data_IF_442382506716
#
_entry.id   IF_442382506716
#
_cell.length_a   1.000
_cell.length_b   1.000
_cell.length_c   1.000
_cell.angle_alpha   90.00
_cell.angle_beta   90.00
_cell.angle_gamma   90.00
#
_symmetry.space_group_name_H-M   'P 1'
#
loop_
_entity.id
_entity.type
_entity.pdbx_description
1 polymer ?
#
# COMPACT_ATOMS: atom_id res chain seq x y z
N UNK A 1 -33.30 26.90 6.53
CA UNK A 1 -32.24 27.47 7.31
C UNK A 1 -30.94 25.94 6.98
N UNK A 2 -29.72 26.16 6.58
CA UNK A 2 -29.06 25.08 6.40
C UNK A 2 -27.94 25.16 8.02
N UNK A 3 -28.21 24.59 9.04
CA UNK A 3 -27.80 24.78 10.34
C UNK A 3 -25.86 24.49 9.71
N UNK A 4 -25.22 25.39 9.62
CA UNK A 4 -24.31 25.30 9.43
C UNK A 4 -23.10 24.65 10.64
N UNK A 5 -22.54 23.61 10.96
CA UNK A 5 -21.98 23.23 11.85
C UNK A 5 -20.53 24.01 12.22
N UNK A 6 -20.54 24.51 13.48
CA UNK A 6 -19.79 25.24 13.53
C UNK A 6 -18.35 25.15 14.19
N UNK A 7 -18.41 23.76 14.04
CA UNK A 7 -17.13 22.80 14.42
C UNK A 7 -16.64 21.93 12.92
N UNK A 8 -16.81 22.27 11.96
CA UNK A 8 -16.53 21.78 10.33
C UNK A 8 -14.91 22.46 10.38
N UNK A 9 -13.92 21.58 10.75
CA UNK A 9 -12.66 22.51 10.47
C UNK A 9 -12.87 22.79 8.66
N UNK A 10 -12.46 24.08 8.47
CA UNK A 10 -12.44 24.31 7.19
C UNK A 10 -10.75 23.90 6.54
N UNK A 11 -11.19 23.17 5.63
CA UNK A 11 -9.81 22.54 5.03
C UNK A 11 -9.35 23.87 4.17
N UNK A 12 -8.09 23.91 3.49
CA UNK A 12 -7.64 24.51 2.83
C UNK A 12 -7.70 24.16 1.28
N UNK A 13 -7.43 25.44 0.44
CA UNK A 13 -7.93 24.61 -1.51
C UNK A 13 -6.69 23.16 -2.02
N UNK A 14 -4.98 23.75 -0.52
CA UNK A 14 -4.28 22.46 -1.00
C UNK A 14 -4.75 21.11 -0.37
N UNK A 15 -5.05 21.02 1.14
CA UNK A 15 -5.43 19.84 1.61
C UNK A 15 -6.84 19.67 0.62
N UNK A 16 -7.59 19.79 0.18
CA UNK A 16 -8.91 19.56 -0.38
C UNK A 16 -8.43 18.75 -2.01
N UNK A 17 -6.98 19.24 -2.45
CA UNK A 17 -6.94 18.72 -3.76
C UNK A 17 -5.72 17.35 -3.52
N UNK A 18 -5.58 17.61 -2.27
CA UNK A 18 -4.92 15.94 -1.49
C UNK A 18 -5.72 15.20 -1.29
N UNK A 19 -7.23 15.28 -0.73
CA UNK A 19 -7.83 14.57 -0.02
C UNK A 19 -8.67 14.10 -1.69
N UNK A 20 -8.77 14.88 -2.44
CA UNK A 20 -9.41 14.13 -3.84
C UNK A 20 -8.79 13.48 -4.61
N UNK A 21 -7.23 13.91 -4.09
CA UNK A 21 -6.15 12.33 -4.88
C UNK A 21 -6.29 11.04 -4.36
N UNK A 22 -6.21 11.77 -2.89
CA UNK A 22 -5.84 10.21 -2.02
C UNK A 22 -7.79 9.33 -2.10
N UNK A 23 -8.90 10.42 -1.96
CA UNK A 23 -9.98 9.37 -2.19
C UNK A 23 -10.41 8.73 -3.94
N UNK A 24 -9.22 8.92 -4.38
CA UNK A 24 -9.33 7.60 -5.68
C UNK A 24 -7.86 6.33 -5.25
N UNK A 25 -7.15 6.62 -4.22
CA UNK A 25 -6.63 5.76 -3.71
C UNK A 25 -7.45 4.77 -2.82
N UNK A 26 -7.14 3.48 -3.59
CA UNK A 26 -7.96 2.13 -2.86
C UNK A 26 -7.76 1.82 -1.25
N UNK A 27 -6.94 2.36 -0.67
CA UNK A 27 -6.41 2.21 0.56
C UNK A 27 -6.95 3.58 1.10
N UNK A 28 -7.69 4.58 0.47
CA UNK A 28 -8.16 5.76 1.27
C UNK A 28 -9.22 5.83 0.89
N UNK A 29 -9.87 5.34 -0.08
CA UNK A 29 -11.22 5.68 -0.38
C UNK A 29 -12.66 5.53 0.06
N UNK A 30 -12.06 4.61 1.44
CA UNK A 30 -13.07 4.82 2.92
C UNK A 30 -13.41 5.78 3.63
N UNK A 31 -12.21 6.81 3.49
CA UNK A 31 -11.66 7.85 4.48
C UNK A 31 -12.82 8.95 4.29
N UNK A 32 -12.97 9.67 5.19
CA UNK A 32 -13.54 10.70 5.45
C UNK A 32 -12.40 11.78 5.26
N UNK A 33 -12.61 13.06 5.01
CA UNK A 33 -11.76 14.32 4.70
C UNK A 33 -11.16 14.48 5.95
N UNK A 34 -12.03 14.74 7.22
CA UNK A 34 -11.19 14.41 8.48
C UNK A 34 -10.38 13.70 9.02
N UNK A 35 -10.74 11.80 8.52
CA UNK A 35 -10.09 11.21 8.51
C UNK A 35 -8.95 10.96 7.43
N UNK A 36 -8.75 11.56 6.31
CA UNK A 36 -7.19 11.76 5.74
C UNK A 36 -6.55 13.11 6.20
N UNK A 37 -7.15 13.95 6.82
CA UNK A 37 -6.18 14.94 7.21
C UNK A 37 -5.61 14.67 8.55
N UNK A 38 -5.35 13.28 9.68
CA UNK A 38 -4.77 12.81 10.41
C UNK A 38 -3.62 11.99 9.83
N UNK A 39 -3.58 11.80 8.08
CA UNK A 39 -2.03 11.71 7.78
C UNK A 39 -1.41 12.77 7.58
N UNK A 40 -2.06 14.00 7.20
CA UNK A 40 -1.36 15.34 6.58
C UNK A 40 0.42 15.73 7.15
N UNK A 41 0.18 15.89 8.51
CA UNK A 41 1.54 15.87 9.49
C UNK A 41 2.26 15.31 8.42
N UNK A 42 2.55 14.32 8.77
CA UNK A 42 3.25 12.64 7.83
C UNK A 42 3.70 12.85 6.41
N UNK A 43 2.57 13.64 5.59
CA UNK A 43 3.36 13.23 4.06
C UNK A 43 3.92 13.76 3.42
N UNK A 44 5.28 13.07 2.99
CA UNK A 44 6.05 13.70 2.52
C UNK A 44 5.60 13.40 0.55
N UNK A 45 6.76 14.18 -0.02
CA UNK A 45 6.74 13.90 -1.18
C UNK A 45 8.21 13.68 -1.60
N UNK A 46 8.61 12.65 -2.28
CA UNK A 46 9.69 12.34 -3.12
C UNK A 46 9.31 12.31 -4.56
N UNK A 47 10.62 12.36 -4.91
CA UNK A 47 10.64 12.65 -6.00
C UNK A 47 12.45 11.77 -6.55
N UNK A 48 11.87 10.89 -7.64
CA UNK A 48 12.80 9.87 -8.13
C UNK A 48 12.61 9.68 -9.46
N UNK A 49 14.25 9.54 -9.90
CA UNK A 49 14.92 9.36 -11.63
C UNK A 49 14.84 8.20 -12.00
N UNK A 50 14.38 7.94 -13.43
CA UNK A 50 14.52 6.20 -14.07
C UNK A 50 15.41 5.47 -13.45
N UNK A 51 15.25 4.60 -13.53
CA UNK A 51 16.17 3.31 -12.50
C UNK A 51 16.43 3.64 -11.30
N UNK A 52 15.81 4.70 -10.51
CA UNK A 52 15.83 4.51 -8.87
C UNK A 52 15.49 3.78 -8.20
N UNK A 53 15.73 3.11 -7.71
CA UNK A 53 14.79 2.07 -6.68
C UNK A 53 14.64 3.10 -5.82
N UNK A 54 13.45 2.47 -5.64
CA UNK A 54 12.38 3.16 -4.31
C UNK A 54 12.64 2.45 -3.22
N UNK A 55 12.17 0.99 -3.14
CA UNK A 55 12.83 -0.28 -2.28
C UNK A 55 12.61 -1.45 -2.61
N UNK A 56 14.04 -2.49 -2.08
CA UNK A 56 14.02 -3.75 -2.35
C UNK A 56 13.22 -4.82 -1.72
N UNK A 57 13.37 -5.77 -2.49
CA UNK A 57 12.34 -6.97 -1.95
C UNK A 57 13.19 -7.29 -0.72
N UNK A 58 12.39 -7.75 0.23
CA UNK A 58 13.27 -8.48 1.78
C UNK A 58 13.88 -7.18 2.66
N UNK A 59 13.46 -5.69 1.96
CA UNK A 59 13.80 -4.49 3.34
C UNK A 59 12.69 -4.50 3.93
N UNK A 60 12.95 -4.27 5.03
CA UNK A 60 12.00 -3.69 6.08
C UNK A 60 10.97 -2.93 5.44
N UNK A 61 9.72 -2.98 5.72
CA UNK A 61 8.95 -2.17 5.66
C UNK A 61 8.83 -0.58 6.28
N UNK A 62 9.97 0.45 5.73
CA UNK A 62 9.18 1.92 6.57
C UNK A 62 8.46 2.77 6.08
N UNK A 63 7.75 2.74 5.13
CA UNK A 63 6.36 3.82 4.23
C UNK A 63 5.76 2.92 3.66
N UNK A 64 4.38 3.46 3.60
CA UNK A 64 3.63 3.79 2.42
C UNK A 64 3.65 4.59 1.71
N UNK A 65 3.90 4.03 0.15
CA UNK A 65 4.38 5.06 -1.12
C UNK A 65 2.63 5.15 -1.82
N UNK A 66 2.41 6.52 -2.47
CA UNK A 66 1.39 6.42 -3.55
C UNK A 66 2.20 7.06 -5.01
N UNK A 67 1.94 6.13 -5.81
CA UNK A 67 2.01 7.24 -7.11
C UNK A 67 1.59 8.45 -7.28
N UNK A 68 2.02 9.55 -7.23
CA UNK A 68 1.50 10.77 -7.61
C UNK A 68 1.62 11.29 -9.03
N UNK A 69 2.26 10.84 -9.47
CA UNK A 69 3.06 11.22 -11.08
C UNK A 69 4.24 10.28 -11.42
N UNK A 70 4.09 9.45 -13.08
CA UNK A 70 4.67 8.86 -13.12
C UNK A 70 4.33 7.50 -13.41
N UNK A 71 5.40 6.37 -13.57
CA UNK A 71 5.26 4.78 -13.66
C UNK A 71 6.13 4.23 -13.04
N UNK A 72 6.13 3.69 -11.42
CA UNK A 72 6.79 2.51 -10.78
C UNK A 72 6.89 0.92 -11.81
N UNK A 73 8.02 0.49 -11.92
CA UNK A 73 7.75 -1.23 -12.25
C UNK A 73 8.13 -1.91 -10.63
N UNK A 74 6.91 -2.78 -10.75
CA UNK A 74 7.19 -3.51 -9.88
C UNK A 74 8.28 -4.96 -10.08
N UNK A 75 9.21 -5.54 -9.27
CA UNK A 75 9.64 -7.06 -9.82
C UNK A 75 9.63 -7.97 -8.93
N UNK A 76 10.38 -9.24 -9.14
CA UNK A 76 10.65 -10.27 -8.67
C UNK A 76 11.64 -10.52 -9.04
N UNK A 77 13.18 -10.83 -7.85
CA UNK A 77 13.98 -11.68 -8.58
C UNK A 77 13.56 -12.76 -8.52
N UNK A 78 14.42 -13.37 -9.41
CA UNK A 78 13.77 -15.06 -10.20
C UNK A 78 15.13 -15.53 -10.72
N UNK A 79 16.19 -15.81 -9.92
CA UNK A 79 17.56 -16.70 -10.13
C UNK A 79 17.81 -15.83 -10.73
N UNK A 80 18.78 -15.41 -11.52
CA UNK A 80 19.80 -14.51 -12.19
C UNK A 80 19.15 -13.04 -12.31
N UNK A 81 17.54 -13.07 -12.72
CA UNK A 81 17.12 -12.35 -13.51
C UNK A 81 15.88 -11.47 -12.26
N UNK A 82 15.44 -9.98 -13.16
CA UNK A 82 13.94 -9.74 -12.47
C UNK A 82 12.72 -9.82 -13.28
N UNK A 83 12.25 -10.54 -12.67
CA UNK A 83 10.77 -10.72 -13.69
C UNK A 83 9.64 -9.23 -13.22
N UNK A 84 9.60 -8.71 -14.23
CA UNK A 84 8.02 -7.82 -13.86
C UNK A 84 6.95 -7.91 -13.94
N UNK A 85 7.03 -7.85 -12.39
CA UNK A 85 5.20 -8.35 -11.99
C UNK A 85 3.62 -7.21 -12.30
N UNK A 86 4.57 -6.21 -12.64
CA UNK A 86 3.19 -4.65 -12.69
C UNK A 86 4.21 -3.16 -13.29
N UNK A 87 3.28 -2.96 -13.69
CA UNK A 87 3.53 -1.18 -14.08
C UNK A 87 2.91 -0.40 -13.05
N UNK A 88 3.17 0.32 -12.34
CA UNK A 88 1.95 0.82 -11.39
C UNK A 88 2.12 2.24 -11.59
N UNK A 89 0.83 2.72 -11.83
CA UNK A 89 0.80 4.23 -12.07
C UNK A 89 0.01 5.08 -11.38
N UNK A 90 -0.15 6.33 -11.48
CA UNK A 90 -0.99 7.17 -10.50
C UNK A 90 -2.33 6.57 -9.90
N UNK A 91 -2.37 7.04 -8.20
CA UNK A 91 -3.53 6.63 -7.73
C UNK A 91 -3.07 5.08 -7.30
N UNK A 92 -1.70 4.44 -7.44
CA UNK A 92 -1.41 3.28 -7.05
C UNK A 92 -0.84 3.48 -6.09
N UNK A 93 -1.21 2.38 -4.82
CA UNK A 93 -0.63 2.42 -3.74
C UNK A 93 0.51 1.37 -3.57
N UNK A 94 2.08 1.25 -3.30
CA UNK A 94 2.96 0.76 -3.60
C UNK A 94 2.96 0.36 -1.65
N UNK A 95 3.83 -1.10 -1.27
CA UNK A 95 4.15 -1.02 -0.41
C UNK A 95 3.29 -1.36 0.81
N UNK A 96 1.42 -2.07 0.46
CA UNK A 96 0.95 -1.73 1.28
C UNK A 96 1.09 -2.44 2.43
N UNK A 97 1.97 -3.70 2.45
CA UNK A 97 2.12 -4.28 3.99
C UNK A 97 2.59 -3.37 4.72
N UNK A 98 2.96 -1.95 4.60
CA UNK A 98 3.34 -0.79 5.64
C UNK A 98 2.35 -0.73 6.60
N UNK A 99 1.07 -1.23 6.63
CA UNK A 99 -0.59 -0.82 7.38
C UNK A 99 0.25 -2.18 8.63
N UNK A 100 1.06 -3.07 8.39
CA UNK A 100 0.99 -4.67 8.92
C UNK A 100 2.61 -4.34 9.85
N UNK A 101 2.83 -4.08 10.90
CA UNK A 101 3.85 -4.08 11.63
C UNK A 101 4.88 -5.56 11.32
N UNK A 102 6.47 -5.25 11.66
CA UNK A 102 7.09 -6.56 11.57
C UNK A 102 7.24 -6.40 9.82
N UNK A 103 6.04 -6.69 8.73
CA UNK A 103 6.39 -6.99 7.50
C UNK A 103 7.50 -6.71 6.66
N UNK A 104 8.06 -7.68 5.71
CA UNK A 104 9.32 -6.88 4.83
C UNK A 104 8.80 -6.87 3.43
N UNK A 105 8.91 -6.19 2.59
CA UNK A 105 8.93 -5.68 1.31
C UNK A 105 8.91 -7.22 0.46
N UNK A 106 7.68 -7.44 -0.92
CA UNK A 106 7.25 -8.59 -1.58
C UNK A 106 7.96 -8.56 -2.38
N UNK A 107 8.62 -7.16 -3.42
CA UNK A 107 9.33 -6.93 -4.21
C UNK A 107 10.05 -5.85 -4.45
N UNK A 108 10.33 -5.27 -5.74
CA UNK A 108 11.19 -4.71 -5.83
C UNK A 108 10.18 -3.44 -6.51
N UNK A 109 10.68 -2.00 -6.05
CA UNK A 109 10.09 -1.20 -6.95
C UNK A 109 10.88 0.32 -7.08
N UNK A 110 11.07 0.01 -8.49
CA UNK A 110 12.06 0.73 -9.51
C UNK A 110 11.07 1.63 -10.01
N UNK A 111 11.88 3.23 -9.75
CA UNK A 111 11.10 4.27 -11.20
C UNK A 111 11.27 3.75 -12.93
N UNK A 112 10.39 3.94 -13.06
CA UNK A 112 10.63 3.38 -14.52
C UNK A 112 10.42 4.80 -15.23
N UNK A 113 9.68 5.65 -15.18
CA UNK A 113 9.71 6.98 -16.31
C UNK A 113 11.00 7.74 -15.58
N UNK A 114 11.10 9.15 -16.49
CA UNK A 114 12.16 9.63 -16.38
C UNK A 114 12.40 10.51 -15.15
N UNK A 115 10.80 10.55 -14.68
CA UNK A 115 10.79 11.42 -13.53
C UNK A 115 9.47 10.65 -13.03
N UNK A 116 9.51 10.33 -11.61
CA UNK A 116 8.51 9.95 -10.66
C UNK A 116 8.05 10.80 -9.26
N UNK A 117 7.25 11.12 -8.85
CA UNK A 117 6.92 11.52 -7.46
C UNK A 117 6.04 10.92 -6.81
N UNK A 118 6.30 10.38 -5.66
CA UNK A 118 5.60 9.83 -4.95
C UNK A 118 5.41 10.29 -3.76
N UNK A 119 3.73 10.59 -3.09
CA UNK A 119 3.42 10.53 -1.48
C UNK A 119 3.89 9.77 -0.75
N UNK A 120 4.75 10.12 0.64
CA UNK A 120 5.20 9.12 1.50
C UNK A 120 4.81 9.14 2.46
N UNK A 121 3.79 8.11 3.43
CA UNK A 121 3.88 7.96 4.76
C UNK A 121 4.53 7.09 5.36
N UNK A 122 5.43 7.30 6.67
CA UNK A 122 6.07 6.96 6.94
C UNK A 122 5.91 5.91 7.85
N UNK A 123 6.09 4.25 8.53
CA UNK A 123 5.48 3.36 8.69
C UNK A 123 4.94 3.77 10.57
N UNK A 124 5.94 4.03 11.06
CA UNK A 124 5.73 4.56 12.34
C UNK A 124 4.49 5.23 12.70
N UNK A 125 4.68 6.61 11.88
CA UNK A 125 3.37 7.55 12.11
C UNK A 125 1.78 7.36 11.33
N UNK A 126 2.08 5.86 10.52
CA UNK A 126 1.02 5.52 10.20
C UNK A 126 0.21 4.77 11.18
N UNK A 127 1.13 3.76 11.61
CA UNK A 127 0.59 2.65 12.94
C UNK A 127 0.65 4.22 14.25
N UNK A 128 1.08 4.77 14.29
CA UNK A 128 0.70 5.52 14.79
C UNK A 128 -1.24 6.49 14.94
N UNK A 129 -0.90 6.81 13.87
CA UNK A 129 -2.50 7.02 13.13
C UNK A 129 -3.24 6.24 13.61
N UNK A 130 -2.95 4.85 13.51
CA UNK A 130 -4.04 3.71 13.62
C UNK A 130 -4.05 3.36 15.03
N UNK A 131 -3.15 3.56 16.21
CA UNK A 131 -3.42 3.87 17.27
C UNK A 131 -4.73 4.60 18.23
N UNK A 132 -4.41 5.61 17.55
CA UNK A 132 -5.42 7.09 17.70
C UNK A 132 -6.85 6.80 17.11
N UNK A 133 -6.84 6.26 16.27
CA UNK A 133 -8.14 6.22 15.59
C UNK A 133 -8.30 4.92 14.59
N UNK A 134 -8.97 4.34 15.54
CA UNK A 134 -9.37 2.29 15.19
C UNK A 134 -10.39 2.73 14.22
N UNK A 135 -11.11 3.42 13.99
CA UNK A 135 -12.02 3.56 12.41
C UNK A 135 -11.52 3.73 11.52
N UNK A 136 -10.00 4.11 10.80
CA UNK A 136 -9.22 4.64 10.04
C UNK A 136 -8.34 3.25 9.87
N UNK A 137 -7.96 2.70 10.75
CA UNK A 137 -7.17 1.53 11.10
C UNK A 137 -8.44 0.58 10.12
N UNK A 138 -9.73 0.07 11.01
CA UNK A 138 -10.45 -0.82 10.62
C UNK A 138 -10.73 -0.17 8.76
N UNK A 139 -11.03 0.89 8.11
CA UNK A 139 -11.07 1.19 6.85
C UNK A 139 -9.92 0.74 6.12
N UNK A 140 -9.10 1.43 6.33
CA UNK A 140 -7.90 1.27 6.01
C UNK A 140 -6.96 -0.80 5.59
N UNK A 141 -7.25 -1.41 6.92
CA UNK A 141 -6.82 -3.13 6.78
C UNK A 141 -8.03 -3.40 6.05
N UNK A 142 -9.68 -2.88 6.05
CA UNK A 142 -10.59 -3.63 5.17
C UNK A 142 -10.19 -3.55 3.53
N UNK A 143 -9.75 -2.33 3.24
CA UNK A 143 -9.39 -2.13 1.62
C UNK A 143 -8.32 -2.76 1.27
N UNK A 144 -7.23 -2.88 2.49
CA UNK A 144 -6.21 -4.31 2.46
C UNK A 144 -6.35 -5.43 2.15
N UNK A 145 -7.43 -6.07 2.79
CA UNK A 145 -7.83 -7.28 2.93
C UNK A 145 -8.84 -7.36 1.06
N UNK A 146 -9.27 -6.26 0.65
CA UNK A 146 -10.15 -6.51 -0.39
C UNK A 146 -8.68 -6.52 -1.44
N UNK A 147 -8.08 -5.53 -1.64
CA UNK A 147 -6.77 -5.76 -2.02
C UNK A 147 -5.86 -6.96 -2.26
N UNK A 148 -6.01 -7.58 -1.40
CA UNK A 148 -5.11 -9.21 -1.36
C UNK A 148 -5.95 -10.13 -2.06
N UNK A 149 -7.63 -9.72 -1.72
CA UNK A 149 -8.69 -11.11 -2.01
C UNK A 149 -8.47 -10.76 -3.85
N UNK A 150 -8.59 -9.44 -4.36
CA UNK A 150 -8.65 -8.97 -5.67
C UNK A 150 -7.00 -10.01 -6.41
N UNK A 151 -5.81 -9.65 -5.64
CA UNK A 151 -4.61 -10.06 -6.52
C UNK A 151 -4.82 -11.84 -6.57
N UNK A 152 -5.22 -12.43 -5.13
CA UNK A 152 -5.40 -13.43 -5.11
C UNK A 152 -6.39 -14.51 -6.18
N UNK A 153 -7.31 -13.55 -6.60
CA UNK A 153 -8.22 -13.75 -7.28
C UNK A 153 -7.73 -13.70 -9.01
N UNK A 154 -7.11 -12.79 -8.78
CA UNK A 154 -5.82 -12.61 -10.56
C UNK A 154 -4.94 -13.46 -10.54
N UNK A 155 -4.31 -13.99 -9.33
CA UNK A 155 -3.14 -14.96 -9.84
C UNK A 155 -3.83 -16.32 -9.86
N UNK A 156 -5.05 -16.95 -9.31
CA UNK A 156 -5.54 -18.10 -9.42
C UNK A 156 -6.15 -18.13 -11.11
N UNK A 157 -6.71 -17.06 -11.60
CA UNK A 157 -6.88 -16.63 -12.85
C UNK A 157 -6.00 -17.18 -14.24
N UNK A 158 -4.66 -16.28 -13.69
CA UNK A 158 -3.73 -16.83 -14.16
C UNK A 158 -2.69 -17.93 -14.37
N UNK A 159 -2.83 -18.23 -13.28
CA UNK A 159 -2.61 -20.06 -12.91
C UNK A 159 -3.84 -20.63 -14.13
N UNK A 160 -4.50 -20.70 -13.88
CA UNK A 160 -5.74 -21.09 -14.70
C UNK A 160 -5.63 -21.14 -16.45
N UNK A 161 -5.05 -19.82 -17.00
CA UNK A 161 -4.56 -20.06 -17.70
C UNK A 161 -3.50 -20.55 -18.78
N UNK A 162 -2.52 -20.38 -17.66
CA UNK A 162 -0.83 -20.77 -17.82
C UNK A 162 -0.70 -22.42 -17.75
N UNK A 163 -1.51 -23.27 -17.86
CA UNK A 163 -1.37 -24.76 -17.13
C UNK A 163 0.32 -24.91 -16.53
N UNK A 164 -0.07 -25.68 -15.74
CA UNK A 164 1.21 -26.70 -15.18
C UNK A 164 2.87 -26.64 -14.87
N UNK A 165 3.34 -25.66 -14.70
CA UNK A 165 4.58 -24.99 -14.22
C UNK A 165 4.89 -25.32 -12.52
N UNK A 166 4.26 -25.07 -11.94
CA UNK A 166 4.37 -25.37 -10.72
C UNK A 166 2.78 -25.75 -9.38
N UNK A 167 3.20 -26.17 -8.87
CA UNK A 167 2.00 -26.57 -8.16
C UNK A 167 1.58 -25.82 -6.95
N UNK A 168 0.72 -25.36 -7.27
CA UNK A 168 -0.37 -24.32 -6.68
C UNK A 168 -1.29 -24.80 -5.00
N UNK A 169 -1.67 -25.59 -5.50
CA UNK A 169 -1.82 -26.34 -4.67
C UNK A 169 -0.90 -26.58 -3.12
N UNK A 170 0.11 -27.06 -3.46
CA UNK A 170 1.18 -26.88 -2.50
C UNK A 170 1.59 -25.62 -1.96
N UNK A 171 1.47 -24.43 -2.61
CA UNK A 171 1.94 -23.03 -2.21
C UNK A 171 0.51 -22.64 -1.77
N UNK A 172 -0.39 -23.06 -1.79
CA UNK A 172 -1.86 -22.49 -0.97
C UNK A 172 -1.61 -23.24 0.12
N UNK A 173 -1.68 -24.42 -0.04
CA UNK A 173 -1.72 -25.43 1.63
C UNK A 173 -0.73 -24.65 2.75
N UNK A 174 0.07 -24.17 2.48
CA UNK A 174 0.82 -23.12 3.85
C UNK A 174 -0.24 -22.56 4.54
N UNK A 175 -0.71 -21.95 3.82
CA UNK A 175 -1.82 -20.75 4.55
C UNK A 175 -2.83 -21.86 5.06
N UNK A 176 -2.80 -22.90 5.15
CA UNK A 176 -3.82 -23.88 6.26
C UNK A 176 -3.45 -24.16 7.21
N UNK A 177 -2.25 -24.09 7.60
CA UNK A 177 -1.56 -24.87 8.69
C UNK A 177 -2.12 -23.85 10.34
N UNK A 178 -2.21 -24.23 11.10
CA UNK A 178 -2.85 -23.71 12.66
C UNK A 178 -1.65 -22.69 12.89
N UNK A 179 -1.84 -21.68 13.49
CA UNK A 179 -1.53 -20.76 14.05
C UNK A 179 -1.16 -20.79 15.10
N UNK A 180 0.15 -21.46 15.02
CA UNK A 180 1.20 -21.30 16.18
C UNK A 180 1.44 -19.94 17.32
N UNK A 181 0.85 -20.05 18.33
CA UNK A 181 1.25 -18.66 19.16
C UNK A 181 2.46 -19.10 19.67
N UNK A 182 3.42 -18.88 19.11
CA UNK A 182 4.90 -18.36 20.11
C UNK A 182 4.61 -18.03 21.66
N UNK A 183 4.32 -19.21 22.42
CA UNK A 183 4.24 -18.54 23.71
C UNK A 183 5.38 -17.97 24.50
N UNK A 184 5.44 -16.60 24.76
CA UNK A 184 6.50 -16.15 25.17
C UNK A 184 6.72 -17.27 26.52
N UNK A 185 7.98 -17.58 26.49
CA UNK A 185 8.47 -18.18 28.10
C UNK A 185 8.63 -17.61 29.03
N UNK A 186 7.78 -17.73 30.38
CA UNK A 186 7.12 -17.50 31.63
C UNK A 186 8.75 -17.57 32.32
#
# INVERSE_FOLDING_TARGET
MKFVNPFRKAFSREQIRIFNFFARVQLFHSLSYEEMAEFLPYLHVRSYQKNEAIFFRNDPNQALYIIKSGTVELSLDVKDDFETLAFAQKYVSIGNNALLEGRKRHYNAIAYTESCELYVIPQVNLLEVFERHLSIKAKMLTALAEINDSNTAHLFKAYQNNFGFFDLGQAYMVSFQPFIREEEGL
#
